data_IF_295944137530
#
_entry.id   IF_295944137530
#
_cell.length_a   1.000
_cell.length_b   1.000
_cell.length_c   1.000
_cell.angle_alpha   90.00
_cell.angle_beta   90.00
_cell.angle_gamma   90.00
#
_symmetry.space_group_name_H-M   'P 1'
#
loop_
_entity.id
_entity.type
_entity.pdbx_description
1 polymer ?
#
# COMPACT_ATOMS: atom_id res chain seq x y z
N UNK A 1 -0.31 1.09 -12.34
CA UNK A 1 1.40 0.86 -12.06
C UNK A 1 1.25 -0.78 -12.39
N UNK A 2 1.88 -1.30 -13.36
CA UNK A 2 2.51 -2.64 -13.55
C UNK A 2 4.04 -2.87 -12.27
N UNK A 3 3.88 -4.32 -12.64
CA UNK A 3 4.79 -4.49 -12.17
C UNK A 3 6.02 -4.24 -12.78
N UNK A 4 6.12 -3.80 -14.20
CA UNK A 4 7.24 -3.41 -14.90
C UNK A 4 7.43 -1.92 -14.74
N UNK A 5 6.60 -1.34 -14.64
CA UNK A 5 6.63 0.42 -14.66
C UNK A 5 7.52 0.74 -13.39
N UNK A 6 7.09 -0.04 -12.29
CA UNK A 6 7.54 -0.23 -10.90
C UNK A 6 9.53 0.06 -11.02
N UNK A 7 9.58 -1.46 -11.46
CA UNK A 7 10.59 -1.54 -11.68
C UNK A 7 11.52 -0.60 -12.58
N UNK A 8 11.19 0.29 -13.54
CA UNK A 8 11.55 1.24 -14.38
C UNK A 8 11.90 2.56 -13.46
N UNK A 9 10.98 2.28 -12.95
CA UNK A 9 10.95 3.62 -11.37
C UNK A 9 12.02 3.57 -10.34
N UNK A 10 11.76 2.27 -10.11
CA UNK A 10 12.86 2.62 -9.44
C UNK A 10 14.32 2.44 -9.79
N UNK A 11 14.74 1.52 -10.82
CA UNK A 11 16.36 1.94 -11.57
C UNK A 11 15.92 3.56 -11.87
N UNK A 12 15.56 3.99 -12.19
CA UNK A 12 15.55 5.59 -12.53
C UNK A 12 15.71 6.53 -11.08
N UNK A 13 15.84 5.92 -10.15
CA UNK A 13 15.40 6.72 -8.94
C UNK A 13 17.01 6.15 -9.06
N UNK A 14 17.76 4.95 -9.10
CA UNK A 14 18.52 4.72 -8.37
C UNK A 14 19.70 5.16 -9.09
N UNK A 15 19.73 5.28 -10.34
CA UNK A 15 20.43 5.99 -12.01
C UNK A 15 20.59 7.65 -11.26
N UNK A 16 19.53 7.90 -11.04
CA UNK A 16 19.54 9.59 -10.19
C UNK A 16 20.48 9.76 -8.94
N UNK A 17 20.70 8.45 -8.17
CA UNK A 17 21.16 8.40 -6.79
C UNK A 17 20.21 8.92 -5.82
N UNK A 18 18.28 8.66 -5.83
CA UNK A 18 18.21 9.89 -5.16
C UNK A 18 18.28 8.65 -3.33
N UNK A 19 19.10 7.55 -3.52
CA UNK A 19 19.10 6.45 -2.34
C UNK A 19 20.33 7.62 -1.51
N UNK A 20 20.94 8.50 -2.36
CA UNK A 20 22.38 8.92 -1.53
C UNK A 20 22.27 10.01 -1.00
N UNK A 21 22.90 10.39 0.15
CA UNK A 21 22.84 11.92 0.49
C UNK A 21 23.44 12.81 -0.82
N UNK A 22 21.93 13.78 -0.95
CA UNK A 22 22.18 14.73 -1.77
C UNK A 22 23.38 16.02 -1.29
N UNK A 23 24.07 16.41 -1.95
CA UNK A 23 25.21 17.46 -2.06
C UNK A 23 24.49 19.02 -1.89
N UNK A 24 25.15 19.78 -1.13
CA UNK A 24 24.53 20.89 -0.39
C UNK A 24 24.22 22.45 -1.09
N UNK A 25 24.43 22.05 -2.69
CA UNK A 25 23.85 23.03 -3.53
C UNK A 25 22.88 22.87 -3.77
N UNK A 26 21.95 22.23 -3.86
CA UNK A 26 20.11 21.82 -3.67
C UNK A 26 19.43 22.59 -2.97
N UNK A 27 18.49 22.67 -3.45
CA UNK A 27 16.98 23.73 -2.71
C UNK A 27 16.47 22.42 -1.58
N UNK A 28 16.23 23.03 -0.04
CA UNK A 28 15.66 22.29 0.89
C UNK A 28 14.86 21.52 0.14
N UNK A 29 13.73 22.17 -0.18
CA UNK A 29 12.45 21.88 -1.07
C UNK A 29 12.87 20.65 -2.32
N UNK A 30 14.03 20.67 -3.03
CA UNK A 30 14.31 19.59 -3.98
C UNK A 30 14.87 18.61 -2.83
N UNK A 31 15.21 18.62 -1.65
CA UNK A 31 16.12 17.10 -1.18
C UNK A 31 14.83 16.39 -0.56
N UNK A 32 13.74 17.86 0.24
CA UNK A 32 12.76 16.88 0.51
C UNK A 32 12.00 16.05 -0.34
N UNK A 33 11.31 16.58 -1.64
CA UNK A 33 11.03 15.95 -2.35
C UNK A 33 11.04 15.03 -3.03
N UNK A 34 13.00 14.64 -3.64
CA UNK A 34 13.57 13.65 -3.88
C UNK A 34 13.50 12.47 -2.59
N UNK A 35 14.29 12.68 -1.18
CA UNK A 35 13.60 11.97 -0.10
C UNK A 35 12.17 11.53 -0.48
N UNK A 36 10.99 12.29 -0.54
CA UNK A 36 9.55 11.44 -0.46
C UNK A 36 9.66 10.86 -1.36
N UNK A 37 10.05 10.85 -2.74
CA UNK A 37 9.95 9.69 -3.96
C UNK A 37 10.94 9.03 -3.94
N UNK A 38 11.89 8.73 -3.22
CA UNK A 38 12.43 7.57 -3.18
C UNK A 38 11.44 6.84 -2.33
N UNK A 39 11.35 7.21 -1.23
CA UNK A 39 10.36 6.60 0.14
C UNK A 39 9.27 5.89 -0.68
N UNK A 40 8.92 7.05 -1.09
CA UNK A 40 7.39 6.32 -1.90
C UNK A 40 7.83 5.01 -2.57
N UNK A 41 8.60 4.89 -3.28
CA UNK A 41 8.92 4.12 -4.12
C UNK A 41 9.28 2.71 -3.62
N UNK A 42 10.34 2.74 -2.43
CA UNK A 42 10.06 2.01 -1.30
C UNK A 42 9.27 1.62 -0.97
N UNK A 43 8.30 2.04 -0.20
CA UNK A 43 6.89 1.76 0.30
C UNK A 43 6.19 0.62 -1.18
N UNK A 44 6.13 1.27 -2.16
CA UNK A 44 5.50 0.24 -3.29
C UNK A 44 6.59 -1.21 -3.32
N UNK A 45 7.58 -1.05 -3.57
CA UNK A 45 8.26 -2.33 -3.94
C UNK A 45 8.11 -3.14 -2.55
N UNK A 46 8.36 -2.79 -1.39
CA UNK A 46 7.44 -3.73 -0.51
C UNK A 46 6.16 -4.50 -0.06
N UNK A 47 5.16 -3.05 -0.46
CA UNK A 47 3.97 -3.98 -0.75
C UNK A 47 4.12 -4.98 -2.39
N UNK A 48 4.48 -5.14 -3.22
CA UNK A 48 4.72 -5.78 -4.51
C UNK A 48 5.41 -7.57 -4.00
N UNK A 49 6.49 -7.03 -3.00
CA UNK A 49 7.33 -8.05 -2.56
C UNK A 49 6.57 -8.76 -1.50
N UNK A 50 5.91 -8.35 -0.97
CA UNK A 50 5.19 -8.99 -0.13
C UNK A 50 3.79 -9.42 -0.56
N UNK A 51 2.84 -8.89 -1.88
CA UNK A 51 2.28 -9.56 -2.15
C UNK A 51 2.63 -11.07 -3.17
N UNK A 52 3.49 -10.75 -3.75
CA UNK A 52 4.20 -11.70 -4.47
C UNK A 52 5.02 -12.31 -4.10
N UNK A 53 5.33 -12.37 -2.77
CA UNK A 53 6.09 -13.33 -1.91
C UNK A 53 7.74 -13.10 -2.77
N UNK A 54 8.39 -12.47 -3.44
CA UNK A 54 9.14 -12.43 -4.09
C UNK A 54 10.01 -11.31 -3.23
N UNK A 55 11.83 -11.52 -2.88
CA UNK A 55 12.46 -10.55 -2.23
C UNK A 55 12.53 -9.05 -2.60
N UNK A 56 12.37 -8.24 -1.88
CA UNK A 56 12.46 -6.64 -2.57
C UNK A 56 13.31 -6.30 -3.36
N UNK A 57 12.94 -5.42 -4.19
CA UNK A 57 14.18 -4.82 -4.64
C UNK A 57 15.14 -3.93 -4.35
N UNK A 58 14.57 -2.97 -3.71
CA UNK A 58 15.72 -2.30 -2.87
C UNK A 58 16.42 -3.07 -2.04
N UNK A 59 17.37 -3.10 -1.95
CA UNK A 59 17.86 -3.26 -0.85
C UNK A 59 17.77 -2.86 0.73
N UNK A 60 18.12 -3.06 1.57
CA UNK A 60 18.15 -1.44 2.62
C UNK A 60 19.82 -0.96 2.83
N UNK A 61 20.32 -2.28 2.92
CA UNK A 61 21.85 -1.62 3.23
C UNK A 61 22.76 -0.74 2.06
N UNK A 62 21.90 -0.01 0.74
CA UNK A 62 22.61 0.77 0.25
C UNK A 62 21.91 1.90 0.31
N UNK A 63 20.88 2.35 1.32
CA UNK A 63 19.99 3.34 1.65
C UNK A 63 20.83 4.07 2.23
N UNK A 64 21.08 6.31 1.67
CA UNK A 64 22.39 7.01 2.85
C UNK A 64 21.56 7.73 3.03
N UNK A 65 19.79 7.77 2.42
CA UNK A 65 19.11 9.01 3.37
C UNK A 65 17.97 8.69 4.79
N UNK A 66 18.13 9.65 5.23
CA UNK A 66 17.30 9.56 6.38
C UNK A 66 15.49 8.91 6.09
N UNK A 67 15.15 8.61 7.12
CA UNK A 67 13.92 8.40 7.37
C UNK A 67 13.21 9.55 7.26
N UNK A 68 11.64 9.61 6.48
CA UNK A 68 11.07 11.14 6.31
C UNK A 68 10.59 11.50 7.70
N UNK A 69 10.51 12.86 8.21
CA UNK A 69 10.15 13.29 9.08
C UNK A 69 8.64 14.64 8.95
N UNK A 70 8.18 14.48 9.94
CA UNK A 70 6.59 15.22 9.81
C UNK A 70 7.08 16.58 9.14
N UNK A 71 7.99 17.26 9.34
CA UNK A 71 8.84 18.15 9.00
C UNK A 71 8.75 18.33 7.32
N UNK A 72 8.94 17.22 6.43
CA UNK A 72 8.89 16.77 5.25
C UNK A 72 7.84 17.31 4.25
N UNK A 73 6.61 17.19 5.49
CA UNK A 73 5.00 17.45 5.12
C UNK A 73 4.52 19.15 4.96
N UNK A 74 5.40 19.75 5.98
CA UNK A 74 5.10 21.12 5.98
C UNK A 74 5.02 22.22 4.85
N UNK A 75 3.82 23.14 5.22
CA UNK A 75 3.57 23.86 3.64
C UNK A 75 5.17 24.64 2.81
N UNK A 76 6.40 25.10 3.74
CA UNK A 76 7.23 25.64 3.29
C UNK A 76 8.19 24.17 2.77
N UNK A 77 8.90 23.06 3.04
CA UNK A 77 9.72 21.83 2.92
C UNK A 77 8.91 21.68 1.72
N UNK A 78 7.88 21.74 0.51
CA UNK A 78 7.83 20.98 -0.20
C UNK A 78 6.75 22.01 -1.38
N UNK A 79 6.19 22.97 -0.82
CA UNK A 79 5.55 23.90 -1.58
C UNK A 79 6.17 25.54 -1.44
N UNK A 80 6.71 26.39 -2.01
CA UNK A 80 7.77 27.28 -2.33
C UNK A 80 6.97 28.74 -1.63
N UNK A 81 5.43 28.52 -1.20
CA UNK A 81 4.72 29.87 -1.40
C UNK A 81 3.86 29.89 -0.34
N UNK A 82 4.26 29.39 0.99
CA UNK A 82 3.04 30.14 1.95
C UNK A 82 4.01 29.92 3.75
N UNK A 83 3.84 31.03 3.67
CA UNK A 83 4.36 31.17 5.19
C UNK A 83 3.24 31.16 6.49
N UNK A 84 2.68 30.15 6.85
CA UNK A 84 2.09 29.55 8.04
C UNK A 84 3.42 28.50 8.64
N UNK A 85 3.72 29.15 9.74
CA UNK A 85 4.37 28.53 10.77
C UNK A 85 3.28 27.18 11.54
N UNK A 86 2.62 26.76 10.45
CA UNK A 86 2.45 25.30 11.02
C UNK A 86 3.47 24.26 11.70
N UNK A 87 2.89 23.85 13.17
CA UNK A 87 3.98 22.80 13.84
C UNK A 87 4.03 21.79 13.46
N UNK A 88 5.01 20.81 13.28
CA UNK A 88 5.05 19.64 12.36
C UNK A 88 4.05 18.50 13.13
N UNK A 89 2.58 18.37 12.18
CA UNK A 89 2.00 17.23 12.94
C UNK A 89 2.10 16.18 12.50
N UNK A 90 2.02 14.58 13.02
CA UNK A 90 2.08 13.83 12.89
C UNK A 90 1.49 13.55 11.82
N UNK A 91 2.36 12.29 10.90
CA UNK A 91 1.99 12.20 9.08
C UNK A 91 2.06 11.05 8.93
N UNK A 92 1.14 9.84 8.50
CA UNK A 92 0.70 8.58 8.64
C UNK A 92 1.58 7.73 7.53
N UNK A 93 2.33 8.34 6.22
CA UNK A 93 2.97 8.29 5.80
C UNK A 93 4.91 8.35 6.08
N UNK A 94 5.26 8.58 6.97
CA UNK A 94 6.04 8.64 8.23
C UNK A 94 6.21 7.17 9.05
N UNK A 95 4.90 6.86 9.16
CA UNK A 95 5.21 5.82 9.92
C UNK A 95 4.70 4.52 8.82
N UNK A 96 3.98 4.92 7.72
CA UNK A 96 3.96 3.98 6.80
C UNK A 96 5.33 3.56 6.01
N UNK A 97 6.51 4.63 6.02
CA UNK A 97 7.33 3.88 5.50
C UNK A 97 8.59 3.20 6.86
N UNK A 98 8.21 3.48 8.26
CA UNK A 98 8.47 2.60 9.50
C UNK A 98 8.20 1.39 9.20
N UNK A 99 6.96 0.76 9.25
CA UNK A 99 6.46 -0.42 8.73
C UNK A 99 6.72 -0.72 8.24
N UNK A 100 7.20 -0.42 6.56
CA UNK A 100 7.13 -1.12 5.43
C UNK A 100 8.84 -1.55 5.32
N UNK A 101 9.67 -1.10 6.36
CA UNK A 101 10.83 -1.84 6.72
C UNK A 101 10.89 -2.88 7.11
N UNK A 102 9.75 -2.70 8.36
CA UNK A 102 9.67 -4.10 8.72
C UNK A 102 9.02 -5.02 8.23
N UNK A 103 8.10 -4.59 7.22
CA UNK A 103 6.96 -5.65 6.24
C UNK A 103 8.20 -5.79 5.00
N UNK A 104 9.52 -5.25 4.72
CA UNK A 104 10.41 -5.92 4.21
C UNK A 104 11.27 -7.16 4.20
N UNK A 105 11.68 -7.11 5.85
CA UNK A 105 12.22 -7.75 6.82
C UNK A 105 11.86 -9.23 6.75
N UNK A 106 10.47 -8.84 7.36
CA UNK A 106 9.73 -10.22 7.77
C UNK A 106 9.10 -11.00 6.17
N UNK A 107 8.94 -10.48 5.33
CA UNK A 107 8.87 -10.51 3.66
C UNK A 107 10.50 -11.41 3.19
N UNK A 108 11.15 -11.24 3.51
CA UNK A 108 12.29 -11.96 3.42
C UNK A 108 12.47 -13.23 4.00
N UNK A 109 12.38 -13.27 5.47
CA UNK A 109 12.51 -14.49 6.10
C UNK A 109 11.16 -15.24 5.78
N UNK A 110 10.50 -14.61 5.40
CA UNK A 110 8.57 -15.47 4.96
C UNK A 110 9.60 -16.04 3.26
N UNK A 111 10.11 -15.80 2.64
CA UNK A 111 10.36 -15.97 1.32
C UNK A 111 11.13 -17.02 1.54
N UNK A 112 12.28 -16.35 2.78
CA UNK A 112 13.38 -17.87 2.62
C UNK A 112 12.85 -18.85 3.32
N UNK A 113 11.72 -19.16 3.57
CA UNK A 113 10.91 -20.50 3.83
C UNK A 113 10.67 -20.89 2.46
N UNK A 114 10.31 -20.52 1.75
CA UNK A 114 9.99 -21.32 0.34
C UNK A 114 10.55 -21.54 -0.28
N UNK A 115 11.39 -21.99 -0.31
CA UNK A 115 12.59 -22.77 -1.03
C UNK A 115 14.22 -22.66 -0.72
N UNK A 116 14.71 -23.84 -1.23
CA UNK A 116 16.50 -23.87 -1.01
C UNK A 116 16.78 -23.34 -2.20
N UNK A 117 18.50 -22.22 -1.60
CA UNK A 117 18.98 -21.52 -2.39
C UNK A 117 20.17 -23.14 -3.53
N UNK A 118 19.66 -23.39 -4.45
CA UNK A 118 20.12 -23.96 -5.83
C UNK A 118 21.43 -23.60 -6.43
N UNK A 119 22.03 -22.63 -5.69
CA UNK A 119 23.52 -22.23 -5.62
C UNK A 119 24.37 -23.24 -5.26
N UNK A 120 26.18 -22.84 -5.28
CA UNK A 120 27.03 -23.11 -5.01
C UNK A 120 27.36 -23.54 -3.28
N UNK A 121 26.54 -22.39 -3.03
CA UNK A 121 26.80 -21.85 -1.51
C UNK A 121 26.50 -22.61 -0.45
N UNK A 122 27.13 -23.38 0.49
CA UNK A 122 26.43 -23.89 1.71
C UNK A 122 25.45 -23.30 2.36
N UNK A 123 24.33 -23.98 2.60
CA UNK A 123 23.21 -23.91 3.55
C UNK A 123 23.37 -22.90 4.21
N UNK A 124 23.86 -21.71 5.00
CA UNK A 124 23.52 -20.77 5.99
C UNK A 124 22.06 -21.06 6.81
N UNK A 125 22.29 -21.94 7.85
CA UNK A 125 21.01 -22.34 8.57
C UNK A 125 20.99 -20.81 9.14
N UNK A 126 19.87 -20.21 9.02
CA UNK A 126 19.41 -18.90 9.55
C UNK A 126 18.19 -19.39 10.48
N UNK A 127 18.06 -19.26 11.58
CA UNK A 127 17.40 -19.26 12.25
C UNK A 127 15.72 -18.77 11.93
N UNK A 128 15.38 -18.81 10.34
CA UNK A 128 14.35 -18.03 10.09
C UNK A 128 12.84 -18.25 11.24
N UNK A 129 12.68 -19.05 12.41
CA UNK A 129 11.51 -19.00 12.96
C UNK A 129 11.73 -18.37 14.22
N UNK A 130 12.96 -18.00 14.65
CA UNK A 130 13.59 -17.34 15.60
C UNK A 130 13.64 -15.73 15.69
N UNK A 131 13.82 -15.24 14.03
CA UNK A 131 14.21 -13.81 13.65
C UNK A 131 12.72 -13.43 13.54
N UNK A 132 11.63 -14.41 12.98
CA UNK A 132 10.17 -13.99 12.47
C UNK A 132 9.66 -13.70 13.79
N UNK A 133 9.83 -14.74 15.19
CA UNK A 133 9.58 -13.85 15.97
C UNK A 133 9.98 -12.64 17.08
N UNK A 134 10.93 -12.65 16.59
CA UNK A 134 11.71 -11.19 16.85
C UNK A 134 11.07 -10.21 16.12
N UNK A 135 11.50 -10.04 15.06
CA UNK A 135 10.41 -9.08 14.00
C UNK A 135 8.88 -9.04 13.93
N UNK A 136 8.04 -10.08 14.43
CA UNK A 136 6.87 -10.13 14.96
C UNK A 136 6.69 -9.19 16.73
N UNK A 137 7.51 -9.87 16.89
CA UNK A 137 7.76 -8.90 18.58
C UNK A 137 8.05 -7.19 18.22
N UNK A 138 8.67 -6.71 17.34
CA UNK A 138 9.20 -5.48 16.80
C UNK A 138 7.85 -4.73 15.90
N UNK A 139 7.30 -5.34 15.12
CA UNK A 139 5.91 -4.89 14.54
C UNK A 139 4.75 -4.63 15.72
N UNK A 140 4.83 -5.55 16.39
CA UNK A 140 3.43 -5.35 17.46
C UNK A 140 3.83 -4.35 18.27
N UNK A 141 4.97 -4.24 18.84
CA UNK A 141 5.60 -3.25 19.68
C UNK A 141 5.59 -1.93 19.02
N UNK A 142 6.13 -1.66 18.01
CA UNK A 142 5.63 -0.62 16.41
C UNK A 142 3.97 0.03 16.73
N UNK A 143 3.32 -0.93 16.39
CA UNK A 143 2.12 -0.72 16.27
C UNK A 143 1.40 -0.43 17.50
N UNK A 144 1.62 -1.02 18.55
CA UNK A 144 1.28 -0.55 19.85
C UNK A 144 2.03 0.86 20.26
N UNK A 145 3.02 1.70 19.86
CA UNK A 145 3.43 2.48 20.25
C UNK A 145 3.15 3.58 19.53
N UNK A 146 2.77 3.75 18.51
CA UNK A 146 1.70 4.63 17.60
C UNK A 146 0.96 5.79 18.88
N UNK A 147 1.13 7.00 18.26
CA UNK A 147 1.14 8.04 19.03
C UNK A 147 -1.07 8.01 19.11
N UNK A 148 -1.33 8.87 20.26
CA UNK A 148 -2.91 8.71 20.07
C UNK A 148 -3.66 9.42 18.75
N UNK A 149 -2.82 10.14 17.73
CA UNK A 149 -3.35 10.81 16.43
C UNK A 149 -3.14 9.89 15.47
N UNK A 150 -2.43 8.85 15.64
CA UNK A 150 -1.94 7.74 15.19
C UNK A 150 -2.63 6.81 15.21
N UNK A 151 -2.84 6.41 16.05
CA UNK A 151 -3.86 4.95 16.51
C UNK A 151 -4.97 5.18 16.22
N UNK A 152 -5.08 3.98 15.31
CA UNK A 152 -6.89 3.46 14.76
C UNK A 152 -7.47 3.88 15.67
N UNK A 153 -8.98 4.89 15.52
CA UNK A 153 -10.28 5.30 15.70
C UNK A 153 -10.76 6.20 14.94
N UNK A 154 -12.06 6.41 15.00
CA UNK A 154 -13.24 7.34 14.07
C UNK A 154 -12.34 8.86 14.62
N UNK A 155 -12.33 8.86 15.17
CA UNK A 155 -12.19 10.64 15.21
C UNK A 155 -10.57 10.84 15.07
N UNK A 156 -9.52 9.83 14.98
CA UNK A 156 -8.25 9.93 14.61
C UNK A 156 -8.17 10.12 13.20
N UNK A 157 -8.76 9.21 12.31
CA UNK A 157 -9.46 8.92 10.98
C UNK A 157 -10.28 10.45 10.41
N UNK A 158 -10.89 10.63 10.82
CA UNK A 158 -11.76 11.99 10.83
C UNK A 158 -10.78 13.31 10.92
N UNK A 159 -10.14 13.06 11.74
CA UNK A 159 -8.46 14.56 11.84
C UNK A 159 -7.41 14.46 10.83
N UNK A 160 -7.11 12.89 10.45
CA UNK A 160 -6.06 13.05 8.92
C UNK A 160 -6.93 12.99 7.87
N UNK A 161 -8.06 12.79 7.93
CA UNK A 161 -9.34 13.10 6.75
C UNK A 161 -9.38 14.60 6.67
N UNK A 162 -9.26 15.42 7.34
CA UNK A 162 -9.57 16.87 7.64
C UNK A 162 -8.53 17.71 7.17
N UNK A 163 -6.82 16.98 7.20
CA UNK A 163 -5.67 17.28 6.94
C UNK A 163 -5.06 16.84 5.32
N UNK A 164 -6.44 15.84 4.55
CA UNK A 164 -5.60 15.38 3.45
C UNK A 164 -5.26 14.33 3.35
N UNK A 165 -4.53 13.54 4.61
CA UNK A 165 -4.30 12.22 4.93
C UNK A 165 -4.92 10.94 5.02
N UNK A 166 -6.01 10.96 4.94
CA UNK A 166 -7.31 10.06 5.82
C UNK A 166 -7.03 8.67 4.51
N UNK A 167 -6.68 8.55 3.08
CA UNK A 167 -5.86 7.71 2.40
C UNK A 167 -4.93 6.86 3.24
N UNK A 168 -3.71 7.69 3.23
CA UNK A 168 -2.18 7.07 3.78
C UNK A 168 -2.62 6.98 5.07
N UNK A 169 -3.14 7.27 5.81
CA UNK A 169 -4.01 6.75 7.77
C UNK A 169 -4.62 5.63 7.46
N UNK A 170 -5.76 5.07 6.42
CA UNK A 170 -6.10 3.77 6.45
C UNK A 170 -4.97 2.76 5.58
N UNK A 171 -4.53 3.06 4.81
CA UNK A 171 -3.49 2.30 4.40
C UNK A 171 -2.47 1.57 5.77
N UNK A 172 -1.86 2.34 5.94
CA UNK A 172 -1.01 2.79 7.64
C UNK A 172 -1.48 1.24 8.38
N UNK A 173 -2.52 1.65 8.26
CA UNK A 173 -3.97 0.49 8.98
C UNK A 173 -4.24 -0.97 8.87
N UNK A 174 -4.27 -0.44 7.13
CA UNK A 174 -4.82 -2.03 6.61
C UNK A 174 -3.57 -2.65 6.62
N UNK A 175 -1.98 -1.88 6.07
CA UNK A 175 -0.96 -2.96 6.24
C UNK A 175 -0.54 -3.18 7.25
N UNK A 176 -0.34 -2.41 8.40
CA UNK A 176 -0.05 -3.17 9.69
C UNK A 176 -0.50 -3.91 10.16
N UNK A 177 -2.02 -4.20 10.24
CA UNK A 177 -2.48 -5.46 10.49
C UNK A 177 -2.72 -6.75 9.41
N UNK A 178 -2.17 -6.45 8.53
CA UNK A 178 -1.90 -7.25 7.15
C UNK A 178 -1.05 -7.88 7.25
N UNK A 179 0.14 -7.52 7.95
CA UNK A 179 1.69 -7.93 7.89
C UNK A 179 1.39 -9.16 9.45
N UNK A 180 0.62 -8.03 10.06
CA UNK A 180 0.49 -8.82 11.68
C UNK A 180 -0.07 -10.43 10.96
N UNK A 181 -1.66 -10.06 10.80
CA UNK A 181 -2.15 -11.37 10.21
C UNK A 181 -1.13 -12.53 10.13
N UNK A 182 -0.49 -12.09 8.49
CA UNK A 182 0.37 -13.30 7.59
C UNK A 182 1.43 -13.84 8.71
N UNK A 183 1.81 -12.59 9.55
CA UNK A 183 3.36 -13.12 10.56
C UNK A 183 3.02 -14.11 11.84
N UNK A 184 1.76 -13.87 11.74
CA UNK A 184 0.62 -15.16 13.14
C UNK A 184 0.31 -15.93 12.21
N UNK A 185 0.28 -16.22 10.66
CA UNK A 185 -0.42 -17.29 10.09
C UNK A 185 0.16 -17.34 9.03
N UNK A 186 1.34 -17.51 8.70
CA UNK A 186 1.79 -17.86 7.62
C UNK A 186 1.23 -18.14 6.12
N UNK A 187 0.38 -19.13 6.59
CA UNK A 187 0.03 -20.21 5.69
C UNK A 187 -1.30 -19.51 4.56
N UNK A 188 -2.01 -18.03 4.98
CA UNK A 188 -2.45 -17.24 4.56
C UNK A 188 -1.91 -16.85 3.05
N UNK A 189 -0.68 -16.91 3.31
CA UNK A 189 -0.17 -16.40 1.44
C UNK A 189 0.64 -17.85 0.95
N UNK A 190 0.39 -18.88 1.14
CA UNK A 190 0.54 -19.91 1.06
C UNK A 190 -1.00 -20.19 -0.51
N UNK A 191 -0.17 -20.25 -1.78
CA UNK A 191 -0.68 -20.85 -2.94
C UNK A 191 -1.35 -22.51 -2.51
N UNK A 192 -2.55 -23.33 -2.22
CA UNK A 192 -3.02 -23.96 -2.42
C UNK A 192 -2.36 -25.39 -3.11
N UNK A 193 -1.05 -25.60 -3.29
CA UNK A 193 -0.47 -26.97 -3.61
C UNK A 193 0.23 -27.67 -2.58
N UNK A 194 -0.93 -28.39 -1.92
CA UNK A 194 -0.69 -29.79 -1.69
C UNK A 194 0.43 -29.99 -0.52
N UNK A 195 1.50 -29.69 -0.53
CA UNK A 195 3.08 -29.57 -0.10
C UNK A 195 3.24 -28.18 0.84
N UNK A 196 2.78 -28.56 2.29
CA UNK A 196 3.27 -27.57 3.04
C UNK A 196 5.09 -27.55 3.45
N UNK A 197 5.41 -26.47 3.20
CA UNK A 197 6.33 -25.94 3.62
C UNK A 197 7.55 -26.42 4.43
N UNK A 198 8.23 -27.92 4.29
CA UNK A 198 8.49 -28.07 5.98
C UNK A 198 8.96 -27.28 6.87
N UNK A 199 9.26 -25.69 6.63
CA UNK A 199 9.54 -24.64 7.05
C UNK A 199 8.56 -24.03 7.91
N UNK A 200 7.14 -23.94 7.58
CA UNK A 200 6.12 -23.40 8.09
C UNK A 200 5.17 -24.28 9.05
N UNK A 201 6.34 -25.65 9.17
CA UNK A 201 5.61 -26.79 10.27
C UNK A 201 6.17 -25.95 11.83
N UNK A 202 7.21 -25.40 11.19
CA UNK A 202 7.34 -24.95 12.85
C UNK A 202 7.58 -23.71 13.34
N UNK A 203 6.85 -22.74 12.79
CA UNK A 203 6.03 -21.83 13.51
C UNK A 203 5.31 -21.67 13.67
N UNK A 204 5.51 -21.63 15.63
CA UNK A 204 4.18 -21.41 16.32
C UNK A 204 2.98 -20.35 16.01
N UNK A 205 1.80 -20.94 15.07
CA UNK A 205 0.87 -20.31 14.95
C UNK A 205 -0.31 -19.73 15.49
N UNK A 206 -0.77 -18.53 15.69
CA UNK A 206 -1.66 -17.95 16.19
C UNK A 206 -2.94 -17.40 15.55
N UNK A 207 -4.03 -18.49 15.19
CA UNK A 207 -4.76 -18.26 14.03
C UNK A 207 -5.60 -17.44 15.13
N UNK A 208 -5.76 -17.21 16.21
CA UNK A 208 -6.93 -16.06 17.39
C UNK A 208 -6.39 -14.55 16.88
N UNK A 209 -4.47 -14.50 17.25
CA UNK A 209 -3.98 -13.38 16.63
C UNK A 209 -4.28 -12.83 15.28
N UNK A 210 -4.05 -13.67 14.30
CA UNK A 210 -4.40 -13.36 12.93
C UNK A 210 -5.99 -13.02 12.70
N UNK A 211 -7.06 -13.86 13.05
CA UNK A 211 -8.09 -13.13 12.89
C UNK A 211 -8.03 -11.78 13.66
N UNK A 212 -8.03 -11.64 14.68
CA UNK A 212 -8.15 -9.87 15.96
C UNK A 212 -7.72 -8.98 14.37
N UNK A 213 -6.33 -9.30 13.95
CA UNK A 213 -5.97 -8.32 13.16
C UNK A 213 -6.99 -8.24 11.86
N UNK A 214 -7.29 -9.34 11.17
CA UNK A 214 -8.22 -9.72 10.02
C UNK A 214 -9.74 -8.96 10.59
N UNK A 215 -9.99 -8.82 11.54
CA UNK A 215 -11.11 -7.81 12.37
C UNK A 215 -10.97 -6.25 12.44
N UNK A 216 -9.82 -5.91 12.53
CA UNK A 216 -9.76 -4.93 12.31
C UNK A 216 -9.18 -4.29 10.83
N UNK A 217 -9.04 -4.55 9.85
CA UNK A 217 -8.92 -4.51 8.49
C UNK A 217 -10.65 -4.51 7.91
N UNK A 218 -11.33 -5.37 8.56
CA UNK A 218 -12.66 -5.41 7.78
C UNK A 218 -13.32 -4.26 8.97
N UNK A 219 -13.50 -3.75 10.64
CA UNK A 219 -13.52 -2.09 10.68
C UNK A 219 -12.98 -1.25 9.98
N UNK A 220 -12.20 -1.50 9.67
CA UNK A 220 -11.53 -0.08 9.16
C UNK A 220 -11.76 0.24 7.97
N UNK A 221 -12.54 -0.76 7.13
CA UNK A 221 -13.33 -0.91 5.94
C UNK A 221 -14.51 -0.21 6.09
N UNK A 222 -15.27 -0.50 6.75
CA UNK A 222 -16.62 -0.13 7.36
C UNK A 222 -16.61 1.38 7.80
N UNK A 223 -15.78 1.65 8.42
CA UNK A 223 -16.17 2.91 8.98
C UNK A 223 -15.23 3.94 8.14
N UNK A 224 -14.41 3.41 6.94
CA UNK A 224 -13.91 4.02 5.46
C UNK A 224 -15.50 4.16 4.83
N UNK A 225 -16.34 3.55 4.92
CA UNK A 225 -17.34 3.55 3.58
C UNK A 225 -18.50 4.54 4.45
N UNK A 226 -18.40 4.07 5.45
CA UNK A 226 -19.30 5.10 6.51
C UNK A 226 -18.89 6.63 5.95
N UNK A 227 -17.89 7.06 6.44
CA UNK A 227 -17.48 8.40 6.35
C UNK A 227 -17.37 8.97 5.16
N UNK A 228 -17.15 8.01 4.04
CA UNK A 228 -16.88 8.89 2.92
C UNK A 228 -18.15 8.99 1.82
N UNK A 229 -19.06 9.20 2.69
CA UNK A 229 -20.16 9.60 2.10
C UNK A 229 -20.05 11.68 1.24
N UNK A 230 -19.39 12.09 1.49
CA UNK A 230 -19.15 13.55 1.09
C UNK A 230 -17.70 13.71 0.52
N UNK A 231 -17.00 13.06 0.55
CA UNK A 231 -15.37 13.53 -0.38
C UNK A 231 -14.52 12.34 -1.06
N UNK A 232 -13.72 13.00 -1.67
CA UNK A 232 -12.18 11.98 -2.35
C UNK A 232 -11.98 10.98 -1.50
N UNK A 233 -12.87 10.60 -0.38
CA UNK A 233 -11.91 9.12 0.28
C UNK A 233 -12.77 7.79 -0.10
N UNK A 234 -13.55 7.87 -1.21
CA UNK A 234 -13.71 6.65 -2.27
C UNK A 234 -12.64 6.58 -3.09
N UNK A 235 -11.72 7.36 -2.85
CA UNK A 235 -10.14 7.15 -4.22
C UNK A 235 -9.23 5.81 -3.33
N UNK A 236 -9.72 5.69 -2.09
CA UNK A 236 -9.10 4.55 -1.66
C UNK A 236 -9.17 3.31 -1.78
N UNK A 237 -10.81 2.92 -1.53
CA UNK A 237 -11.35 1.98 -2.06
C UNK A 237 -11.21 1.47 -3.66
N UNK A 238 -10.58 2.57 -4.18
CA UNK A 238 -9.79 2.92 -5.37
C UNK A 238 -8.15 2.43 -5.68
N UNK A 239 -8.02 2.76 -4.46
CA UNK A 239 -6.36 1.99 -4.55
C UNK A 239 -6.52 0.32 -4.75
N UNK A 240 -5.52 -0.21 -5.62
CA UNK A 240 -5.06 -1.15 -5.67
C UNK A 240 -4.29 -1.97 -4.59
N UNK A 241 -3.73 -1.14 -3.80
CA UNK A 241 -2.65 -1.82 -2.45
C UNK A 241 -3.55 -1.95 -2.04
N UNK A 242 -5.39 -1.68 -1.17
CA UNK A 242 -6.16 -1.76 -0.83
C UNK A 242 -6.54 -3.74 -0.83
N UNK A 243 -6.07 -3.84 -1.66
CA UNK A 243 -6.83 -5.66 -2.47
C UNK A 243 -6.08 -6.87 -1.82
N UNK A 244 -4.86 -6.28 -1.60
CA UNK A 244 -4.39 -8.17 -0.63
C UNK A 244 -4.42 -7.63 0.79
N UNK A 245 -4.52 -6.25 1.43
CA UNK A 245 -4.39 -6.67 2.95
C UNK A 245 -6.00 -6.94 2.78
N UNK A 246 -7.37 -6.37 2.13
CA UNK A 246 -8.73 -7.02 1.66
C UNK A 246 -8.62 -8.99 1.62
N UNK A 247 -8.03 -9.03 0.85
CA UNK A 247 -7.85 -10.76 0.34
C UNK A 247 -7.29 -11.29 1.43
N UNK A 248 -6.05 -11.24 2.20
CA UNK A 248 -5.62 -11.92 3.63
C UNK A 248 -6.23 -11.93 4.59
N UNK A 249 -7.02 -10.88 4.53
CA UNK A 249 -8.18 -10.44 5.93
C UNK A 249 -9.40 -11.77 5.75
N UNK A 250 -9.95 -11.70 4.25
CA UNK A 250 -10.85 -13.02 4.03
C UNK A 250 -10.53 -13.93 3.90
N UNK A 251 -9.24 -14.21 3.80
CA UNK A 251 -8.40 -16.05 3.61
C UNK A 251 -8.34 -16.43 5.44
N UNK A 252 -8.21 -15.37 6.14
CA UNK A 252 -8.45 -15.67 7.75
C UNK A 252 -9.27 -16.25 8.23
N UNK A 253 -10.94 -15.13 7.59
CA UNK A 253 -12.13 -15.62 8.20
C UNK A 253 -12.29 -16.81 7.16
N UNK A 254 -12.16 -17.14 5.84
CA UNK A 254 -12.75 -18.52 5.71
C UNK A 254 -12.02 -19.62 6.36
N UNK A 255 -10.63 -19.21 6.15
CA UNK A 255 -9.93 -20.62 7.44
C UNK A 255 -10.48 -20.84 8.92
N UNK A 256 -10.92 -19.61 9.65
CA UNK A 256 -11.82 -19.78 10.81
C UNK A 256 -13.43 -20.68 10.53
N UNK A 257 -14.11 -20.26 9.61
CA UNK A 257 -15.20 -20.31 9.44
C UNK A 257 -14.94 -21.81 9.00
N UNK A 258 -14.04 -22.54 8.00
CA UNK A 258 -13.72 -23.96 7.81
C UNK A 258 -13.59 -24.84 9.13
N UNK A 259 -12.67 -24.12 9.95
CA UNK A 259 -12.38 -24.70 10.93
C UNK A 259 -13.31 -24.91 12.48
N UNK A 260 -13.87 -23.91 12.25
CA UNK A 260 -15.32 -23.93 13.45
C UNK A 260 -16.61 -24.86 13.04
N UNK A 261 -16.62 -25.73 11.79
CA UNK A 261 -17.41 -25.82 10.84
C UNK A 261 -16.86 -27.55 11.01
N UNK A 262 -15.36 -27.54 11.19
CA UNK A 262 -15.27 -28.68 11.34
C UNK A 262 -15.03 -29.71 13.12
N UNK A 263 -15.10 -28.29 13.68
CA UNK A 263 -15.03 -28.94 15.02
C UNK A 263 -16.37 -29.15 15.69
N UNK A 264 -17.43 -28.30 15.15
CA UNK A 264 -18.71 -27.96 15.70
C UNK A 264 -19.92 -29.44 15.06
N UNK A 265 -19.14 -30.19 14.48
CA UNK A 265 -18.86 -32.14 13.92
C UNK A 265 -18.76 -33.04 14.83
N UNK A 266 -17.34 -32.48 16.12
CA UNK A 266 -16.74 -32.73 16.66
C UNK A 266 -16.96 -33.54 17.87
N UNK A 267 -17.59 -32.40 18.25
CA UNK A 267 -17.36 -31.53 20.64
C UNK A 267 -19.13 -31.54 20.49
N UNK A 268 -19.41 -31.84 21.80
CA UNK A 268 -20.31 -31.63 22.53
C UNK A 268 -21.47 -30.14 23.36
N UNK A 269 -22.11 -30.08 22.76
CA UNK A 269 -22.85 -29.17 23.69
C UNK A 269 -22.85 -27.71 24.19
N UNK A 270 -21.55 -27.65 25.07
CA UNK A 270 -21.50 -26.62 26.15
C UNK A 270 -20.92 -25.06 25.51
N UNK A 271 -20.07 -25.19 24.58
CA UNK A 271 -19.50 -23.93 24.02
C UNK A 271 -20.45 -23.42 22.56
N UNK A 272 -21.50 -24.63 21.89
CA UNK A 272 -22.02 -24.29 20.39
C UNK A 272 -22.60 -22.73 20.51
N UNK A 273 -23.03 -22.04 21.86
CA UNK A 273 -23.79 -20.92 21.27
C UNK A 273 -22.60 -19.43 21.34
N UNK A 274 -21.35 -19.99 21.76
CA UNK A 274 -20.39 -18.65 21.23
C UNK A 274 -19.61 -19.16 19.86
N UNK A 275 -19.48 -20.68 19.56
CA UNK A 275 -18.88 -20.98 18.33
C UNK A 275 -19.65 -19.95 16.89
N UNK A 276 -20.89 -20.56 17.38
CA UNK A 276 -22.22 -20.12 16.20
C UNK A 276 -22.07 -18.50 16.45
N UNK A 277 -21.79 -17.67 17.20
CA UNK A 277 -22.32 -16.35 17.12
C UNK A 277 -20.52 -16.25 16.48
N UNK A 278 -19.92 -16.41 17.01
CA UNK A 278 -18.79 -16.05 16.13
C UNK A 278 -18.20 -16.71 14.77
N UNK A 279 -18.62 -17.70 14.47
CA UNK A 279 -18.90 -18.08 13.54
C UNK A 279 -19.79 -16.90 11.95
N UNK A 280 -20.90 -16.27 12.83
CA UNK A 280 -21.69 -15.85 12.58
C UNK A 280 -21.26 -14.33 12.03
N UNK A 281 -20.59 -13.53 13.52
CA UNK A 281 -19.57 -12.36 13.10
C UNK A 281 -18.52 -12.90 11.53
N UNK A 282 -17.96 -14.00 11.75
CA UNK A 282 -17.01 -14.36 10.76
C UNK A 282 -17.64 -14.35 9.23
N UNK A 283 -19.04 -14.73 9.28
CA UNK A 283 -19.58 -14.51 7.73
C UNK A 283 -19.58 -12.98 7.77
N UNK A 284 -20.33 -12.54 9.21
CA UNK A 284 -20.81 -10.52 8.27
C UNK A 284 -19.34 -9.75 7.77
N UNK A 285 -17.95 -10.41 8.45
CA UNK A 285 -16.92 -10.02 8.18
C UNK A 285 -16.19 -10.00 6.91
N UNK A 286 -16.55 -11.05 6.60
CA UNK A 286 -16.04 -11.98 4.89
C UNK A 286 -17.09 -11.10 4.08
N UNK A 287 -18.71 -10.72 4.16
CA UNK A 287 -19.30 -10.61 3.39
C UNK A 287 -18.85 -8.81 2.96
N UNK A 288 -18.63 -8.23 4.07
CA UNK A 288 -18.61 -6.64 4.04
C UNK A 288 -16.97 -6.83 3.24
N UNK A 289 -16.00 -7.79 3.42
CA UNK A 289 -14.78 -7.41 2.67
C UNK A 289 -14.81 -7.79 0.84
N UNK A 290 -15.39 -8.99 0.55
CA UNK A 290 -16.14 -9.52 -0.42
C UNK A 290 -16.70 -8.43 -0.90
N UNK A 291 -17.84 -7.27 -0.75
CA UNK A 291 -18.48 -6.41 -0.85
C UNK A 291 -17.37 -5.25 -1.51
N UNK A 292 -16.40 -5.08 -0.64
CA UNK A 292 -15.27 -4.09 -0.77
C UNK A 292 -14.65 -4.52 -1.60
N UNK A 293 -14.28 -5.54 -2.20
CA UNK A 293 -13.32 -5.93 -3.64
C UNK A 293 -14.15 -6.21 -4.90
N UNK A 294 -15.20 -6.28 -5.00
CA UNK A 294 -16.52 -6.29 -5.88
C UNK A 294 -16.98 -4.69 -6.32
N UNK A 295 -16.75 -3.45 -5.62
CA UNK A 295 -16.59 -2.42 -5.65
C UNK A 295 -14.96 -1.98 -6.61
N UNK A 296 -13.98 -2.53 -5.99
CA UNK A 296 -13.02 -1.75 -6.37
C UNK A 296 -12.68 -2.42 -7.68
N UNK A 297 -13.14 -3.33 -8.43
CA UNK A 297 -13.36 -4.48 -9.73
C UNK A 297 -13.74 -3.39 -10.80
N UNK A 298 -14.80 -2.72 -10.70
CA UNK A 298 -15.36 -1.29 -11.21
C UNK A 298 -13.98 0.16 -11.93
N UNK A 299 -12.86 -0.37 -10.76
CA UNK A 299 -12.29 0.72 -10.92
C UNK A 299 -10.58 -0.28 -11.70
N UNK A 300 -10.34 -1.39 -11.48
CA UNK A 300 -9.24 -2.27 -11.82
C UNK A 300 -10.08 -3.67 -11.84
N UNK A 301 -9.60 -4.03 -13.43
CA UNK A 301 -9.86 -4.81 -14.24
C UNK A 301 -9.41 -6.22 -13.43
N UNK A 302 -8.21 -6.70 -13.13
CA UNK A 302 -7.15 -7.25 -12.63
C UNK A 302 -7.67 -7.64 -10.92
N UNK A 303 -8.92 -6.73 -10.20
CA UNK A 303 -9.17 -7.72 -9.31
C UNK A 303 -10.51 -8.91 -8.89
N UNK A 304 -10.66 -8.98 -10.79
CA UNK A 304 -11.75 -9.71 -11.01
C UNK A 304 -10.90 -11.22 -10.26
N UNK A 305 -9.69 -11.73 -10.98
CA UNK A 305 -8.93 -12.95 -10.86
C UNK A 305 -8.87 -12.35 -9.31
N UNK A 306 -8.74 -12.13 -8.32
CA UNK A 306 -8.39 -12.30 -6.87
C UNK A 306 -9.54 -12.55 -6.27
N UNK A 307 -10.87 -11.50 -6.98
CA UNK A 307 -12.27 -12.35 -6.00
C UNK A 307 -12.81 -13.76 -7.00
N UNK A 308 -12.03 -14.00 -7.64
CA UNK A 308 -12.27 -15.09 -8.52
C UNK A 308 -11.70 -16.46 -7.60
N UNK A 309 -10.62 -16.15 -7.23
CA UNK A 309 -9.46 -16.86 -6.42
C UNK A 309 -10.03 -17.34 -4.87
N UNK A 310 -10.90 -16.00 -4.77
CA UNK A 310 -11.49 -16.03 -2.66
C UNK A 310 -12.83 -17.13 -3.59
N UNK A 311 -13.50 -16.58 -4.17
CA UNK A 311 -14.79 -17.54 -4.16
C UNK A 311 -14.17 -18.94 -4.14
N UNK A 312 -13.48 -19.55 -5.24
CA UNK A 312 -13.04 -20.63 -5.15
C UNK A 312 -12.45 -21.22 -3.13
N UNK A 313 -11.65 -20.45 -2.70
CA UNK A 313 -11.65 -20.73 -1.41
C UNK A 313 -12.46 -20.92 -0.34
N UNK A 314 -13.55 -19.79 -0.65
CA UNK A 314 -15.06 -19.89 0.51
C UNK A 314 -16.43 -21.09 -0.33
N UNK A 315 -15.47 -21.54 -1.52
CA UNK A 315 -16.61 -22.46 -1.96
C UNK A 315 -17.20 -23.31 -0.64
N UNK A 316 -18.44 -23.95 -0.94
CA UNK A 316 -18.80 -24.83 0.32
C UNK A 316 -19.32 -24.05 1.38
N UNK A 317 -19.33 -23.00 1.68
CA UNK A 317 -19.11 -22.11 2.88
C UNK A 317 -20.97 -21.20 2.57
N UNK A 318 -21.65 -21.72 1.69
CA UNK A 318 -22.83 -20.86 1.34
C UNK A 318 -22.89 -19.10 0.54
N UNK A 319 -21.60 -19.09 0.69
CA UNK A 319 -21.23 -17.02 0.51
C UNK A 319 -21.80 -17.62 -1.18
N UNK A 320 -22.86 -16.82 -1.40
CA UNK A 320 -23.51 -16.33 -2.71
C UNK A 320 -22.33 -14.73 -3.32
N UNK A 321 -22.02 -14.83 -4.21
CA UNK A 321 -21.44 -13.56 -4.94
C UNK A 321 -22.51 -12.75 -5.52
N UNK A 322 -22.61 -11.35 -4.75
CA UNK A 322 -23.60 -10.38 -5.14
C UNK A 322 -23.42 -10.33 -6.70
N UNK A 323 -24.38 -10.73 -7.01
CA UNK A 323 -24.77 -10.39 -8.57
C UNK A 323 -23.50 -10.60 -9.78
N UNK A 324 -22.96 -11.78 -10.33
CA UNK A 324 -21.91 -11.37 -11.36
C UNK A 324 -22.32 -10.51 -13.05
N UNK A 325 -23.86 -9.99 -13.08
CA UNK A 325 -25.07 -9.68 -14.18
C UNK A 325 -24.38 -8.33 -14.25
N UNK A 326 -23.38 -7.75 -13.11
CA UNK A 326 -22.80 -6.46 -13.87
C UNK A 326 -21.34 -6.48 -14.04
N UNK A 327 -20.62 -7.52 -14.73
CA UNK A 327 -19.13 -7.23 -15.56
C UNK A 327 -20.27 -6.33 -16.62
N UNK A 328 -19.42 -5.42 -16.01
CA UNK A 328 -19.08 -4.28 -17.76
C UNK A 328 -18.48 -5.13 -18.22
N UNK A 329 -19.37 -4.98 -19.68
CA UNK A 329 -18.66 -5.27 -20.81
C UNK A 329 -17.83 -3.86 -21.00
N UNK A 330 -16.67 -3.99 -20.22
CA UNK A 330 -15.49 -3.14 -20.94
C UNK A 330 -14.69 -3.82 -22.20
N UNK A 331 -15.51 -2.90 -23.48
CA UNK A 331 -14.61 -3.78 -24.52
C UNK A 331 -12.99 -3.93 -24.64
N UNK A 332 -12.44 -5.22 -24.98
CA UNK A 332 -11.60 -5.24 -25.35
C UNK A 332 -10.86 -3.53 -25.58
N UNK A 333 -9.94 -3.23 -24.33
CA UNK A 333 -9.41 -2.15 -24.34
C UNK A 333 -7.59 -2.31 -25.17
N UNK A 334 -7.98 -2.79 -26.22
CA UNK A 334 -6.80 -2.25 -27.01
C UNK A 334 -6.60 -0.32 -27.21
N UNK A 335 -5.14 -0.37 -27.11
CA UNK A 335 -4.71 0.62 -26.93
C UNK A 335 -5.46 1.64 -28.06
N UNK A 336 -6.22 2.61 -27.87
CA UNK A 336 -7.02 3.50 -28.18
C UNK A 336 -6.64 5.10 -27.79
N UNK A 337 -5.97 5.68 -29.30
CA UNK A 337 -5.56 7.05 -28.22
C UNK A 337 -6.23 7.96 -28.25
N UNK A 338 -6.63 7.93 -26.89
CA UNK A 338 -7.09 9.05 -26.29
C UNK A 338 -6.93 9.29 -24.85
N UNK A 339 -6.65 10.76 -24.93
CA UNK A 339 -5.93 11.20 -23.65
C UNK A 339 -6.78 10.70 -22.58
N UNK A 340 -6.06 10.89 -21.59
CA UNK A 340 -6.69 10.87 -20.21
C UNK A 340 -7.24 11.59 -19.57
N UNK A 341 -8.58 11.67 -19.40
CA UNK A 341 -9.17 12.84 -18.46
C UNK A 341 -8.48 12.81 -16.99
N UNK A 342 -7.51 12.95 -16.61
CA UNK A 342 -7.46 13.17 -15.29
C UNK A 342 -6.18 14.08 -15.35
N UNK A 343 -5.98 15.36 -15.63
CA UNK A 343 -6.02 16.98 -15.26
C UNK A 343 -6.28 18.14 -14.83
N UNK A 344 -7.61 18.08 -15.19
CA UNK A 344 -8.30 19.41 -14.98
C UNK A 344 -9.27 19.50 -13.94
N UNK A 345 -9.04 19.10 -12.31
CA UNK A 345 -9.75 19.64 -11.40
C UNK A 345 -8.82 20.18 -10.07
N UNK A 346 -7.65 20.85 -10.47
CA UNK A 346 -6.51 21.27 -9.39
C UNK A 346 -6.47 22.47 -10.23
N UNK A 347 -6.77 22.94 -11.21
CA UNK A 347 -6.43 24.28 -11.79
C UNK A 347 -7.76 24.94 -11.87
N UNK A 348 -8.61 24.55 -11.61
CA UNK A 348 -9.92 25.81 -11.71
C UNK A 348 -10.31 26.71 -10.56
N UNK A 349 -9.33 27.29 -9.75
CA UNK A 349 -9.40 28.15 -8.57
C UNK A 349 -8.52 29.11 -8.76
N UNK A 350 -8.14 30.39 -9.39
CA UNK A 350 -7.16 31.34 -9.82
C UNK A 350 -6.45 31.36 -10.87
N UNK A 351 -6.97 31.63 -12.13
CA UNK A 351 -5.60 31.95 -12.97
C UNK A 351 -5.05 32.70 -12.59
N UNK A 352 -3.54 32.14 -12.69
CA UNK A 352 -2.13 33.10 -12.25
C UNK A 352 -2.36 34.15 -13.69
N UNK A 353 -2.94 35.38 -13.76
CA UNK A 353 -2.56 36.86 -14.65
C UNK A 353 -1.12 36.72 -15.39
N UNK A 354 -0.67 35.66 -16.57
CA UNK A 354 0.25 35.86 -17.18
C UNK A 354 0.44 37.47 -17.23
N UNK A 355 1.28 38.30 -16.43
CA UNK A 355 1.94 39.49 -17.00
C UNK A 355 3.23 39.10 -17.63
N UNK A 356 3.54 38.93 -19.17
CA UNK A 356 4.48 38.89 -20.07
C UNK A 356 5.51 39.65 -19.54
N UNK A 357 6.66 40.21 -19.14
CA UNK A 357 7.53 41.33 -19.05
C UNK A 357 7.64 41.87 -20.44
N UNK A 358 7.33 42.95 -20.82
CA UNK A 358 8.00 43.29 -22.34
C UNK A 358 9.44 43.75 -21.99
N UNK A 359 9.64 42.90 -22.67
CA UNK A 359 11.26 43.08 -23.19
C UNK A 359 11.23 44.39 -23.65
N UNK A 360 12.30 45.10 -23.24
CA UNK A 360 12.33 46.60 -23.96
C UNK A 360 12.93 46.74 -25.17
N UNK A 361 12.41 46.95 -26.57
CA UNK A 361 12.32 47.32 -27.76
C UNK A 361 13.69 48.44 -27.52
N UNK A 362 15.10 47.82 -27.24
CA UNK A 362 16.01 48.32 -28.05
C UNK A 362 17.22 47.30 -28.74
N UNK A 363 17.13 47.22 -29.69
CA UNK A 363 18.13 46.15 -30.84
C UNK A 363 17.44 45.91 -32.49
N UNK A 364 17.06 46.99 -32.85
CA UNK A 364 16.60 46.77 -34.45
C UNK A 364 16.64 48.51 -34.97
N UNK A 365 18.16 48.62 -35.06
CA UNK A 365 18.92 49.85 -35.67
C UNK A 365 20.29 49.90 -35.61
N UNK A 366 21.25 48.52 -35.68
CA UNK A 366 21.93 48.54 -36.74
C UNK A 366 22.16 47.09 -37.45
N UNK A 367 21.65 47.26 -39.13
CA UNK A 367 22.63 45.96 -40.01
C UNK A 367 21.36 47.03 -41.05
N UNK A 368 22.11 48.01 -41.69
CA UNK A 368 22.10 48.62 -43.04
C UNK A 368 23.55 47.90 -43.45
N UNK A 369 23.50 46.83 -44.18
CA UNK A 369 24.48 46.58 -45.16
C UNK A 369 25.02 47.11 -45.97
N UNK A 370 26.18 47.42 -45.92
CA UNK A 370 27.62 47.71 -47.02
C UNK A 370 27.41 46.39 -47.93
N UNK A 371 26.77 47.48 -49.15
CA UNK A 371 26.63 46.77 -50.60
C UNK A 371 27.24 47.42 -51.79
N UNK A 372 28.62 47.97 -51.58
CA UNK A 372 29.59 47.86 -53.12
C UNK A 372 29.60 47.19 -54.18
N UNK A 373 28.87 47.64 -54.77
CA UNK A 373 29.25 47.08 -56.31
C UNK A 373 29.02 48.33 -57.24
N UNK A 374 29.65 48.30 -58.15
CA UNK A 374 30.36 49.29 -59.25
C UNK A 374 29.47 49.26 -60.59
N UNK A 375 29.40 50.60 -60.86
CA UNK A 375 29.57 50.72 -62.63
C UNK A 375 28.64 52.20 -62.98
N UNK A 376 29.81 52.74 -63.52
CA UNK A 376 29.52 54.07 -64.75
C UNK A 376 29.60 55.65 -63.78
#
# INVERSE_FOLDING_TARGET
>A
MTSNDLRMAIRMAMDLGLYEVFEPYLSEAHVTRARLLFWSLFVNDRILAFKTGRPPTIPEEIIEIPLPTDEDFVAGSARADIEDEELPQPTPFVYMVRLMVLCGRITTVLAGCRGEMRTLLPHVGKDYPAKLKELQAELVQFYAQLSGVMKWSVDAFKNQEARGHGDSFLTLHLWANTVLAVSFHPELQERSEGNLSPITQNVERSTKASLRSSRIIAECLVFADLLASHSYTNAQLTSPFAVQPIYVASLAFIYDIKSTDFNASADSKSNQSVDNLLSTLARQNLAVLTKALQRMEHYWVGISSVSDILDQNAAGLGFQRIDASRKAHLPDLALSDRPPIFINAVYARHPPVMVVPQVPSALSSSMTLDAGDTSA
#
